data_IF_734989666739
#
_entry.id   IF_734989666739
#
_cell.length_a   1.000
_cell.length_b   1.000
_cell.length_c   1.000
_cell.angle_alpha   90.00
_cell.angle_beta   90.00
_cell.angle_gamma   90.00
#
_symmetry.space_group_name_H-M   'P 1'
#
loop_
_entity.id
_entity.type
_entity.pdbx_description
1 polymer ?
#
# COMPACT_ATOMS: atom_id res chain seq x y z
N UNK A 1 6.48 17.15 -5.19
CA UNK A 1 7.43 16.56 -5.97
C UNK A 1 7.77 15.25 -5.71
N UNK A 2 6.84 14.30 -6.34
CA UNK A 2 6.86 12.61 -5.38
C UNK A 2 8.18 12.19 -6.34
N UNK A 3 9.18 11.90 -5.94
CA UNK A 3 10.34 10.95 -6.15
C UNK A 3 10.00 9.57 -6.55
N UNK A 4 9.93 8.87 -7.63
CA UNK A 4 10.50 7.74 -7.95
C UNK A 4 11.18 6.89 -8.22
N UNK A 5 11.96 6.01 -7.47
CA UNK A 5 13.01 5.43 -7.32
C UNK A 5 12.71 3.83 -7.76
N UNK A 6 12.98 2.87 -8.37
CA UNK A 6 13.40 1.65 -8.21
C UNK A 6 14.88 1.23 -8.19
N UNK A 7 15.24 1.22 -6.58
CA UNK A 7 16.59 1.21 -6.33
C UNK A 7 16.72 -0.14 -6.24
N UNK A 8 18.01 -1.15 -7.04
CA UNK A 8 18.68 -2.44 -6.76
C UNK A 8 19.64 -2.34 -6.20
N UNK A 9 19.24 -2.56 -4.81
CA UNK A 9 20.65 -2.07 -3.65
C UNK A 9 20.55 -1.07 -2.46
N UNK A 10 19.70 -1.28 -1.56
CA UNK A 10 19.43 0.02 -0.84
C UNK A 10 19.43 -0.97 0.51
N UNK A 11 20.47 -0.12 1.57
CA UNK A 11 20.63 -0.31 2.90
C UNK A 11 19.17 -1.13 3.63
N UNK A 12 19.87 -1.81 4.13
CA UNK A 12 18.24 -2.58 5.19
C UNK A 12 17.90 -1.37 6.00
N UNK A 13 16.65 -1.35 6.43
CA UNK A 13 15.98 -1.11 6.83
C UNK A 13 16.82 -1.03 8.31
N UNK A 14 16.69 0.34 9.20
CA UNK A 14 17.64 0.76 10.11
C UNK A 14 16.38 0.60 11.15
N UNK A 15 16.93 0.06 12.71
CA UNK A 15 15.77 -0.16 13.49
C UNK A 15 14.74 0.95 13.71
N UNK A 16 13.54 0.59 13.96
CA UNK A 16 12.36 1.54 14.58
C UNK A 16 12.61 2.25 15.02
N UNK A 17 12.55 3.58 15.31
CA UNK A 17 12.96 4.61 16.98
C UNK A 17 11.26 4.50 17.10
N UNK A 18 10.15 4.46 16.81
CA UNK A 18 9.27 4.27 17.62
C UNK A 18 8.93 2.73 17.66
N UNK A 19 7.93 2.05 18.78
CA UNK A 19 8.07 0.66 19.21
C UNK A 19 6.23 0.52 18.50
N UNK A 20 5.68 0.69 17.37
CA UNK A 20 4.79 0.45 16.77
C UNK A 20 4.57 0.87 15.46
N UNK A 21 3.44 -0.13 15.02
CA UNK A 21 3.30 0.30 13.94
C UNK A 21 3.04 2.13 12.93
N UNK A 22 2.99 2.75 12.19
CA UNK A 22 2.39 3.78 11.75
C UNK A 22 0.42 3.92 11.72
N UNK A 23 0.06 4.81 11.47
CA UNK A 23 -1.29 5.46 11.65
C UNK A 23 -1.93 5.52 10.05
N UNK A 24 -2.16 4.30 8.66
CA UNK A 24 -2.48 4.26 7.66
C UNK A 24 -4.03 4.59 7.05
N UNK A 25 -4.43 5.85 6.60
CA UNK A 25 -5.72 5.16 5.89
C UNK A 25 -5.72 4.65 4.05
N UNK A 26 -6.22 3.92 4.05
CA UNK A 26 -6.93 3.06 4.66
C UNK A 26 -6.41 2.04 5.46
N UNK A 27 -7.07 1.62 6.82
CA UNK A 27 -5.85 0.73 7.77
C UNK A 27 -5.86 -0.92 6.95
N UNK A 28 -4.99 -0.91 6.47
CA UNK A 28 -4.13 -2.06 5.67
C UNK A 28 -2.96 -2.53 6.26
N UNK A 29 -3.29 -3.21 7.51
CA UNK A 29 -2.56 -3.82 8.75
C UNK A 29 -2.79 -5.12 8.83
N UNK A 30 -2.26 -6.09 8.66
CA UNK A 30 -2.12 -7.84 9.50
C UNK A 30 -3.45 -8.29 8.35
N UNK A 31 -3.14 -7.29 6.53
CA UNK A 31 -4.36 -8.08 5.83
C UNK A 31 -3.66 -9.22 4.78
N UNK A 32 -4.31 -9.60 4.29
CA UNK A 32 -4.39 -10.73 2.79
C UNK A 32 -4.26 -10.14 1.58
N UNK A 33 -3.11 -10.16 0.66
CA UNK A 33 -3.11 -9.81 -0.20
C UNK A 33 -2.84 -10.64 -1.36
N UNK A 34 -4.43 -10.54 -2.53
CA UNK A 34 -4.12 -11.34 -3.38
C UNK A 34 -3.34 -10.86 -4.60
N UNK A 35 -2.50 -12.05 -5.43
CA UNK A 35 -1.38 -11.33 -6.40
C UNK A 35 -1.65 -10.47 -7.38
N UNK A 36 -2.76 -10.38 -8.08
CA UNK A 36 -3.34 -9.82 -8.68
C UNK A 36 -4.05 -8.39 -8.11
N UNK A 37 -3.99 -8.28 -6.92
CA UNK A 37 -5.04 -6.91 -6.52
C UNK A 37 -3.83 -5.86 -6.88
N UNK A 38 -5.08 -4.66 -7.36
CA UNK A 38 -4.08 -3.33 -7.43
C UNK A 38 -3.59 -3.01 -6.35
N UNK A 39 -2.99 -1.91 -6.78
CA UNK A 39 -1.88 -1.20 -5.50
C UNK A 39 -2.64 -0.59 -4.43
N UNK A 40 -2.40 -1.04 -3.33
CA UNK A 40 -2.70 -0.50 -2.00
C UNK A 40 -2.58 0.75 -1.91
N UNK A 41 -2.69 2.02 -2.42
CA UNK A 41 -2.31 3.53 -2.12
C UNK A 41 -3.31 3.60 -0.60
N UNK A 42 -2.41 4.70 0.09
CA UNK A 42 -2.89 4.69 1.82
C UNK A 42 -2.34 6.15 1.68
N UNK A 43 -2.95 6.65 3.07
CA UNK A 43 -2.04 8.05 3.33
C UNK A 43 -1.81 8.02 5.14
N UNK A 44 -0.54 8.04 4.63
CA UNK A 44 0.18 8.56 6.32
C UNK A 44 -0.03 9.37 7.31
N UNK A 45 -0.99 8.89 8.61
CA UNK A 45 -1.58 9.63 9.14
C UNK A 45 -0.58 10.08 10.64
N UNK A 46 0.80 10.02 10.28
CA UNK A 46 1.59 10.83 11.08
C UNK A 46 2.11 12.09 10.50
N UNK A 47 2.31 13.01 11.98
CA UNK A 47 2.67 14.16 11.70
C UNK A 47 4.19 13.70 10.61
N UNK A 48 4.17 15.36 9.88
CA UNK A 48 5.69 14.69 8.73
C UNK A 48 5.32 15.97 8.03
N UNK A 49 7.07 16.49 7.49
CA UNK A 49 6.97 17.43 6.56
C UNK A 49 7.23 16.41 5.39
N UNK A 50 7.89 15.28 4.98
CA UNK A 50 7.99 14.26 4.42
C UNK A 50 7.65 12.98 4.69
N UNK A 51 8.09 12.55 3.41
CA UNK A 51 7.63 10.80 3.94
C UNK A 51 8.25 9.55 3.07
N UNK A 52 8.77 8.80 3.28
CA UNK A 52 9.52 7.86 2.87
C UNK A 52 8.89 6.43 3.36
N UNK A 53 8.52 5.23 2.17
CA UNK A 53 7.67 4.46 2.30
C UNK A 53 8.36 3.10 1.68
N UNK A 54 9.09 2.40 1.88
CA UNK A 54 10.00 1.19 1.69
C UNK A 54 9.44 0.18 1.31
N UNK A 55 8.37 -0.57 0.68
CA UNK A 55 7.81 -2.11 0.17
C UNK A 55 8.48 -3.47 -0.30
N UNK A 56 8.58 -4.42 0.66
CA UNK A 56 9.29 -4.93 0.03
C UNK A 56 9.31 -6.86 0.87
N UNK A 57 9.91 -7.92 0.51
CA UNK A 57 10.12 -8.67 1.67
C UNK A 57 11.47 -8.99 2.52
N UNK A 58 11.11 -9.19 3.67
CA UNK A 58 12.56 -8.83 4.37
C UNK A 58 13.41 -10.51 4.11
N UNK A 59 14.39 -9.53 3.40
CA UNK A 59 15.58 -10.07 3.26
C UNK A 59 16.23 -10.06 1.57
N UNK A 60 14.65 -9.78 0.95
CA UNK A 60 14.96 -9.49 -0.68
C UNK A 60 15.96 -7.91 -0.85
N UNK A 61 16.28 -8.11 -1.84
CA UNK A 61 17.29 -6.99 -2.40
C UNK A 61 16.35 -6.02 -2.80
N UNK A 62 15.08 -6.43 -3.59
CA UNK A 62 14.30 -5.54 -4.30
C UNK A 62 13.42 -5.13 -3.62
N UNK A 63 13.00 -3.75 -3.34
CA UNK A 63 12.28 -2.55 -2.89
C UNK A 63 11.36 -1.88 -3.68
N UNK A 64 10.45 -1.67 -3.50
CA UNK A 64 9.85 -0.38 -3.74
C UNK A 64 9.60 0.73 -3.11
N UNK A 65 10.50 2.20 -3.49
CA UNK A 65 10.93 2.91 -2.42
C UNK A 65 10.44 3.70 -3.09
N UNK A 66 9.35 4.89 -2.14
CA UNK A 66 8.49 6.37 -2.47
C UNK A 66 8.63 7.13 -1.81
N UNK A 67 9.31 8.21 -1.75
CA UNK A 67 9.51 9.62 -1.10
C UNK A 67 8.08 10.69 -1.78
N UNK A 68 7.85 11.17 -0.94
CA UNK A 68 6.70 12.14 -1.01
C UNK A 68 6.54 13.23 -0.22
N UNK A 69 6.62 14.92 -0.48
CA UNK A 69 6.00 15.34 0.45
C UNK A 69 4.88 15.81 0.73
N UNK A 70 3.86 14.82 0.62
CA UNK A 70 2.33 14.91 1.11
C UNK A 70 2.39 13.51 1.55
N UNK A 71 1.48 13.00 2.54
CA UNK A 71 1.15 11.90 3.14
C UNK A 71 0.44 11.10 1.87
N UNK A 72 -0.23 11.11 0.87
CA UNK A 72 -0.18 10.01 0.18
C UNK A 72 0.18 9.66 -0.60
N UNK A 73 0.74 8.58 -0.67
CA UNK A 73 1.50 7.22 -0.73
C UNK A 73 1.05 6.58 -2.27
N UNK A 74 1.08 7.04 -2.84
CA UNK A 74 1.04 6.12 -4.62
C UNK A 74 1.85 5.04 -4.90
N UNK A 75 1.68 3.86 -4.60
CA UNK A 75 2.42 2.79 -5.14
C UNK A 75 2.20 2.59 -6.73
N UNK A 76 3.57 2.51 -6.93
CA UNK A 76 3.65 2.21 -8.93
C UNK A 76 2.61 1.41 -9.21
N UNK A 77 1.99 0.76 -10.21
CA UNK A 77 1.44 -0.17 -10.92
C UNK A 77 2.07 -1.59 -10.78
N UNK A 78 3.25 -1.20 -12.01
CA UNK A 78 4.30 -2.28 -12.43
C UNK A 78 5.25 -2.81 -11.36
N UNK A 79 5.51 -2.19 -10.74
CA UNK A 79 6.16 -2.64 -9.50
C UNK A 79 5.45 -3.14 -8.36
N UNK A 80 4.59 -2.79 -7.97
CA UNK A 80 3.29 -3.44 -7.14
C UNK A 80 3.51 -5.15 -7.35
N UNK A 81 2.75 -5.36 -8.89
CA UNK A 81 2.39 -6.44 -9.89
C UNK A 81 3.39 -7.26 -9.19
N UNK A 82 4.92 -6.97 -10.09
CA UNK A 82 6.16 -7.63 -9.69
C UNK A 82 6.49 -8.43 -8.23
N UNK A 83 6.21 -7.04 -7.50
CA UNK A 83 6.58 -7.67 -6.05
C UNK A 83 5.60 -8.49 -5.42
N UNK A 84 4.28 -8.79 -6.07
CA UNK A 84 3.34 -9.67 -5.28
C UNK A 84 3.30 -10.92 -6.51
N UNK A 85 3.65 -10.56 -7.21
CA UNK A 85 3.67 -12.11 -8.25
C UNK A 85 5.20 -12.78 -7.91
N UNK A 86 5.78 -12.32 -7.41
CA UNK A 86 7.51 -12.63 -6.63
C UNK A 86 6.97 -13.58 -5.43
N UNK A 87 6.52 -12.77 -4.36
CA UNK A 87 6.17 -13.08 -3.13
C UNK A 87 4.82 -14.09 -2.75
N UNK A 88 4.38 -14.54 -4.29
CA UNK A 88 3.07 -14.99 -3.62
C UNK A 88 3.34 -16.35 -2.40
N UNK A 89 2.49 -16.45 -1.65
CA UNK A 89 2.41 -17.07 -0.48
C UNK A 89 3.51 -16.90 0.84
N UNK A 90 3.49 -16.09 0.97
CA UNK A 90 5.19 -15.35 1.64
C UNK A 90 5.10 -13.85 2.12
N UNK A 91 5.13 -13.38 3.27
CA UNK A 91 5.38 -12.01 3.91
C UNK A 91 6.07 -10.54 2.95
N UNK A 92 5.21 -9.84 2.79
CA UNK A 92 5.81 -8.32 2.53
C UNK A 92 5.94 -7.17 3.43
N UNK A 93 6.50 -6.50 4.09
CA UNK A 93 6.50 -5.60 4.58
C UNK A 93 6.51 -3.79 4.13
N UNK A 94 6.35 -3.42 4.79
CA UNK A 94 5.45 -1.56 4.43
C UNK A 94 6.44 -1.12 5.88
N UNK A 95 7.48 -0.20 5.25
CA UNK A 95 8.34 0.50 5.85
C UNK A 95 8.40 1.76 5.91
N UNK A 96 7.49 2.41 6.78
CA UNK A 96 7.12 3.86 6.86
C UNK A 96 8.44 4.60 7.87
N UNK A 97 8.49 5.88 7.11
CA UNK A 97 9.08 6.64 7.68
C UNK A 97 8.73 8.34 7.56
N UNK A 98 8.75 9.19 8.59
CA UNK A 98 8.47 10.39 8.36
C UNK A 98 9.29 11.22 8.89
N UNK A 99 9.52 12.40 8.24
CA UNK A 99 10.31 13.54 8.32
C UNK A 99 10.06 14.93 9.52
N UNK A 100 10.10 15.05 10.48
CA UNK A 100 9.68 15.86 11.36
C UNK A 100 9.96 17.64 10.98
N UNK A 101 9.83 18.60 11.83
CA UNK A 101 9.83 19.63 11.44
C UNK A 101 11.18 19.83 11.96
N UNK A 102 12.21 19.15 12.82
CA UNK A 102 13.04 19.54 13.17
C UNK A 102 14.16 18.89 11.90
N UNK A 103 13.83 18.49 10.94
CA UNK A 103 14.56 17.31 9.95
C UNK A 103 15.18 16.09 10.11
N UNK A 104 14.58 15.85 11.74
CA UNK A 104 14.82 14.25 12.12
C UNK A 104 13.64 13.54 11.16
N UNK A 105 14.24 11.88 10.99
CA UNK A 105 13.45 10.94 10.48
C UNK A 105 13.14 10.09 11.42
N UNK A 106 11.97 9.79 11.94
CA UNK A 106 11.26 8.78 12.58
C UNK A 106 11.19 7.63 12.04
N UNK A 107 11.13 6.34 12.29
CA UNK A 107 10.45 4.83 11.77
C UNK A 107 9.96 4.28 12.77
N UNK A 108 8.78 3.97 11.92
CA UNK A 108 7.78 3.13 12.82
C UNK A 108 8.14 1.50 12.47
N UNK A 109 7.57 0.49 13.22
CA UNK A 109 7.97 -1.09 12.98
C UNK A 109 7.10 -0.55 11.60
N UNK A 110 7.69 -1.77 10.56
CA UNK A 110 6.89 -2.34 9.78
C UNK A 110 5.70 -2.85 9.83
N UNK A 111 4.94 -2.57 8.97
CA UNK A 111 3.39 -3.36 8.79
C UNK A 111 3.46 -4.34 7.72
N UNK A 112 3.30 -5.45 8.62
CA UNK A 112 3.39 -7.10 7.55
C UNK A 112 2.35 -7.35 6.90
N UNK A 113 2.21 -7.90 6.05
CA UNK A 113 0.83 -8.18 5.66
C UNK A 113 1.73 -9.54 4.79
N UNK A 114 0.26 -10.49 4.05
CA UNK A 114 0.60 -11.63 3.72
C UNK A 114 0.27 -12.12 2.00
N UNK A 115 0.94 -12.11 1.29
CA UNK A 115 0.55 -12.70 -0.31
C UNK A 115 -0.31 -13.81 -0.02
N UNK A 116 -1.27 -13.83 -0.68
CA UNK A 116 -2.09 -15.26 -1.02
C UNK A 116 -1.19 -15.47 -2.08
N UNK A 117 -1.10 -17.21 -1.91
CA UNK A 117 -0.96 -17.93 -3.11
C UNK A 117 -2.36 -17.72 -4.34
N UNK A 118 -3.24 -17.76 -3.92
CA UNK A 118 -4.04 -17.89 -5.02
C UNK A 118 -4.61 -16.07 -5.62
N UNK A 119 -4.74 -16.09 -6.92
CA UNK A 119 -5.55 -15.10 -7.46
C UNK A 119 -7.01 -14.79 -7.13
N UNK A 120 -7.75 -14.03 -7.15
CA UNK A 120 -9.25 -13.21 -6.81
C UNK A 120 -9.24 -13.18 -8.53
N UNK A 121 -10.84 -13.38 -8.33
CA UNK A 121 -11.73 -12.59 -9.67
C UNK A 121 -11.12 -10.96 -10.17
N UNK A 122 -11.10 -11.33 -11.04
CA UNK A 122 -10.68 -9.52 -11.50
C UNK A 122 -12.08 -8.74 -11.28
N UNK A 123 -12.81 -8.76 -11.30
CA UNK A 123 -13.95 -7.91 -11.59
C UNK A 123 -15.21 -8.55 -10.75
N UNK A 124 -15.61 -7.59 -9.83
CA UNK A 124 -16.93 -7.77 -8.67
C UNK A 124 -18.26 -7.12 -9.48
N UNK A 125 -19.28 -7.68 -9.49
CA UNK A 125 -20.52 -7.11 -10.04
C UNK A 125 -21.20 -7.00 -8.95
N UNK A 126 -22.09 -5.65 -9.37
CA UNK A 126 -22.93 -4.97 -7.79
C UNK A 126 -24.01 -4.20 -8.41
N UNK A 127 -24.63 -4.00 -7.61
CA UNK A 127 -25.60 -3.04 -7.79
C UNK A 127 -25.12 -2.01 -6.49
N UNK A 128 -26.09 -0.56 -7.27
CA UNK A 128 -25.89 0.55 -6.30
C UNK A 128 -27.18 0.78 -5.27
N UNK A 129 -27.55 0.60 -4.56
CA UNK A 129 -28.60 0.93 -4.04
C UNK A 129 -28.56 2.24 -3.19
N UNK A 130 -29.29 3.61 -3.34
CA UNK A 130 -29.47 4.45 -3.07
C UNK A 130 -30.58 4.49 -1.68
N UNK A 131 -30.17 4.82 -0.38
CA UNK A 131 -30.73 5.13 0.69
C UNK A 131 -32.15 5.04 0.87
N UNK A 132 -32.95 5.71 0.18
CA UNK A 132 -34.28 5.68 -0.22
C UNK A 132 -35.03 4.87 -1.12
N UNK A 133 -35.40 4.52 -0.85
CA UNK A 133 -36.52 2.91 -2.12
C UNK A 133 -37.64 3.73 -2.62
N UNK A 134 -37.94 4.76 -3.10
CA UNK A 134 -39.53 5.00 -3.12
C UNK A 134 -39.39 5.57 -4.27
N UNK A 135 -38.30 5.70 -5.60
CA UNK A 135 -38.90 5.73 -6.80
C UNK A 135 -37.68 5.02 -7.35
N UNK A 136 -37.81 3.85 -8.01
CA UNK A 136 -37.03 2.75 -8.73
C UNK A 136 -36.96 3.69 -10.36
N UNK A 137 -36.27 4.28 -10.68
CA UNK A 137 -36.22 5.24 -12.13
C UNK A 137 -34.66 4.73 -12.54
N UNK A 138 -33.72 4.11 -11.94
CA UNK A 138 -32.28 4.14 -12.61
C UNK A 138 -31.59 3.35 -11.81
N UNK A 139 -31.85 1.88 -12.15
CA UNK A 139 -30.69 0.94 -11.33
C UNK A 139 -30.45 0.24 -12.44
N UNK A 140 -28.78 0.07 -12.16
CA UNK A 140 -27.88 -0.52 -12.88
C UNK A 140 -26.99 -1.98 -12.06
N UNK A 141 -26.64 -2.44 -13.21
CA UNK A 141 -25.49 -3.40 -12.89
C UNK A 141 -24.64 -2.81 -12.98
N UNK A 142 -23.09 -2.59 -12.41
CA UNK A 142 -21.95 -2.17 -12.20
C UNK A 142 -20.93 -3.00 -12.21
N UNK A 143 -19.82 -2.83 -12.83
CA UNK A 143 -18.55 -3.93 -12.77
C UNK A 143 -17.19 -2.97 -12.10
N UNK A 144 -16.68 -3.78 -11.58
CA UNK A 144 -14.79 -3.12 -11.25
C UNK A 144 -14.43 -3.81 -11.43
N UNK A 145 -13.30 -4.02 -12.24
CA UNK A 145 -11.89 -4.42 -12.19
C UNK A 145 -11.11 -4.22 -11.17
N UNK A 146 -10.76 -5.31 -10.62
CA UNK A 146 -10.57 -5.38 -8.73
C UNK A 146 -8.49 -5.27 -9.06
N UNK A 147 -7.97 -5.53 -10.08
CA UNK A 147 -6.34 -5.52 -10.38
C UNK A 147 -6.03 -3.96 -11.22
N UNK A 148 -6.96 -2.98 -11.14
CA UNK A 148 -6.90 -1.26 -11.51
C UNK A 148 -7.34 -0.54 -10.51
N UNK A 149 -7.17 0.40 -10.80
CA UNK A 149 -8.26 1.59 -9.72
C UNK A 149 -9.47 1.88 -10.48
#
# INVERSE_FOLDING_TARGET
MTLLAVAIGADRPAQPTQPRPPRIDPDYTDVVIPPNLAPLNFSVREPGTAFRVDIGSAGSDEWIEIVSETPDIRIPPSAWRRLLAEHAGEEIEVNVQTRGEDGAWERFQPITNRVARDSIDSHLVYRLLKPVYNRYLHMGIYQRELRSF
#
